data_IF_953938945604
#
_entry.id   IF_953938945604
#
_cell.length_a   1.000
_cell.length_b   1.000
_cell.length_c   1.000
_cell.angle_alpha   90.00
_cell.angle_beta   90.00
_cell.angle_gamma   90.00
#
_symmetry.space_group_name_H-M   'P 1'
#
loop_
_entity.id
_entity.type
_entity.pdbx_description
1 polymer ?
#
# COMPACT_ATOMS: atom_id res chain seq x y z
N UNK A 1 -35.15 -7.75 -20.16
CA UNK A 1 -35.11 -6.17 -20.24
C UNK A 1 -34.38 -6.19 -18.87
N UNK A 2 -33.35 -6.29 -18.88
CA UNK A 2 -32.46 -5.50 -19.19
C UNK A 2 -32.17 -4.18 -19.62
N UNK A 3 -31.75 -3.52 -18.34
CA UNK A 3 -30.51 -2.21 -18.94
C UNK A 3 -30.21 -1.75 -18.18
N UNK A 4 -28.86 -1.22 -18.13
CA UNK A 4 -28.62 -0.07 -17.15
C UNK A 4 -27.87 -0.15 -15.97
N UNK A 5 -26.52 0.22 -15.59
CA UNK A 5 -26.03 1.12 -15.80
C UNK A 5 -24.28 0.59 -15.90
N UNK A 6 -23.48 0.60 -16.35
CA UNK A 6 -21.65 0.54 -15.97
C UNK A 6 -21.71 1.70 -15.36
N UNK A 7 -21.31 2.06 -14.33
CA UNK A 7 -20.71 3.35 -14.11
C UNK A 7 -19.44 3.43 -13.77
N UNK A 8 -18.39 3.63 -14.79
CA UNK A 8 -17.49 4.00 -15.13
C UNK A 8 -16.99 5.47 -13.75
N UNK A 9 -16.40 4.95 -12.92
CA UNK A 9 -16.22 6.42 -12.00
C UNK A 9 -14.70 6.19 -11.42
N UNK A 10 -13.93 7.22 -12.50
CA UNK A 10 -12.32 7.51 -12.42
C UNK A 10 -12.77 8.85 -12.88
N UNK A 11 -12.69 9.10 -10.86
CA UNK A 11 -12.28 10.88 -10.41
C UNK A 11 -12.14 10.62 -8.96
N UNK A 12 -10.92 11.22 -8.17
CA UNK A 12 -11.00 11.08 -6.92
C UNK A 12 -11.84 10.22 -6.14
N UNK A 13 -11.62 8.91 -5.92
CA UNK A 13 -11.51 8.54 -4.40
C UNK A 13 -10.44 8.72 -3.65
N UNK A 14 -10.90 9.64 -2.53
CA UNK A 14 -9.97 9.42 -1.41
C UNK A 14 -9.73 8.44 -0.32
N UNK A 15 -9.29 7.50 -1.12
CA UNK A 15 -9.32 6.01 -0.12
C UNK A 15 -8.98 5.99 1.20
N UNK A 16 -9.47 5.93 2.56
CA UNK A 16 -8.94 5.48 3.21
C UNK A 16 -8.24 5.44 3.77
N UNK A 17 -6.98 6.28 4.24
CA UNK A 17 -5.53 5.56 4.47
C UNK A 17 -5.91 4.90 5.75
N UNK A 18 -5.70 3.80 6.78
CA UNK A 18 -5.35 3.12 7.83
C UNK A 18 -4.30 3.79 8.47
N UNK A 19 -4.06 4.18 9.60
CA UNK A 19 -2.74 4.15 10.45
C UNK A 19 -2.90 3.29 11.67
N UNK A 20 -1.85 2.62 11.86
CA UNK A 20 -1.45 1.64 12.53
C UNK A 20 -0.42 1.74 13.42
N UNK A 21 -1.01 1.49 14.76
CA UNK A 21 0.44 2.06 15.77
C UNK A 21 0.83 0.50 15.75
N UNK A 22 2.30 0.68 15.49
CA UNK A 22 3.11 -0.46 15.03
C UNK A 22 4.43 -0.63 16.19
N UNK A 23 4.57 -1.15 16.94
CA UNK A 23 6.09 -0.40 18.48
C UNK A 23 5.99 0.39 18.64
N UNK A 24 4.97 1.18 18.88
CA UNK A 24 4.93 2.81 19.80
C UNK A 24 5.09 3.58 18.64
N UNK A 25 5.24 3.07 16.62
CA UNK A 25 5.46 4.11 15.39
C UNK A 25 3.87 3.93 15.55
N UNK A 26 3.23 5.09 14.68
CA UNK A 26 2.28 5.26 13.75
C UNK A 26 3.25 5.01 12.52
N UNK A 27 2.63 3.60 12.15
CA UNK A 27 2.90 3.26 10.41
C UNK A 27 1.68 3.25 9.43
N UNK A 28 2.01 3.19 8.05
CA UNK A 28 0.72 3.19 7.16
C UNK A 28 1.18 2.27 5.94
N UNK A 29 0.60 1.43 5.34
CA UNK A 29 0.69 0.31 4.37
C UNK A 29 1.12 1.02 2.85
N UNK A 30 2.24 0.54 2.70
CA UNK A 30 2.34 0.66 1.09
C UNK A 30 1.03 -0.01 -0.35
N UNK A 31 0.00 -0.50 0.51
CA UNK A 31 -1.30 -0.59 -0.36
C UNK A 31 -1.79 0.48 -0.10
N UNK A 32 -2.15 0.85 1.28
CA UNK A 32 -2.97 2.30 1.52
C UNK A 32 -2.61 3.50 0.64
N UNK A 33 -0.92 3.87 0.38
CA UNK A 33 -0.34 4.71 0.00
C UNK A 33 -0.74 4.49 -1.96
N UNK A 34 -0.55 3.54 -2.19
CA UNK A 34 -0.91 2.94 -3.73
C UNK A 34 -2.53 3.18 -4.23
N UNK A 35 -3.23 2.88 -3.00
CA UNK A 35 -4.63 3.22 -3.43
C UNK A 35 -4.80 4.75 -3.69
N UNK A 36 -4.42 5.24 -2.45
CA UNK A 36 -4.78 6.73 -1.80
C UNK A 36 -4.16 7.30 -2.90
N UNK A 37 -3.12 7.65 -3.41
CA UNK A 37 -2.54 8.16 -4.58
C UNK A 37 -2.93 7.62 -6.03
N UNK A 38 -3.45 6.55 -5.98
CA UNK A 38 -4.15 5.54 -7.55
C UNK A 38 -3.02 5.19 -8.39
N UNK A 39 -1.77 4.79 -7.65
CA UNK A 39 -1.08 4.25 -7.93
C UNK A 39 -0.64 2.76 -8.03
N UNK A 40 -0.31 1.77 -8.82
CA UNK A 40 -0.31 0.22 -8.72
C UNK A 40 1.19 0.32 -7.53
N UNK A 41 -0.03 -1.09 -6.45
CA UNK A 41 1.11 -1.45 -5.18
C UNK A 41 2.94 -2.11 -5.80
N UNK A 42 2.69 -2.66 -7.05
CA UNK A 42 3.94 -2.93 -7.53
C UNK A 42 5.32 -1.89 -7.65
N UNK A 43 4.43 -0.32 -8.05
CA UNK A 43 4.97 0.57 -9.00
C UNK A 43 5.50 1.38 -7.45
N UNK A 44 4.93 1.16 -6.13
CA UNK A 44 4.49 1.90 -4.87
C UNK A 44 6.18 0.96 -4.37
N UNK A 45 6.24 -0.92 -4.40
CA UNK A 45 7.29 -1.30 -3.99
C UNK A 45 8.39 -1.27 -4.53
N UNK A 46 8.34 -1.22 -6.04
CA UNK A 46 9.60 -0.74 -6.45
C UNK A 46 10.29 0.08 -5.95
N UNK A 47 9.69 1.85 -5.74
CA UNK A 47 9.75 2.59 -5.43
C UNK A 47 10.89 2.49 -4.29
N UNK A 48 10.22 2.05 -3.23
CA UNK A 48 10.91 1.58 -1.64
C UNK A 48 11.84 0.73 -1.98
N UNK A 49 11.90 0.17 -3.00
CA UNK A 49 13.41 -0.80 -3.22
C UNK A 49 14.27 0.23 -3.71
N UNK A 50 13.89 0.93 -4.43
CA UNK A 50 15.07 1.62 -5.21
C UNK A 50 15.30 2.82 -4.75
N UNK A 51 15.03 3.23 -3.59
CA UNK A 51 15.33 4.82 -2.78
C UNK A 51 16.81 4.52 -2.10
N UNK A 52 17.86 5.37 -2.74
CA UNK A 52 19.15 5.79 -1.95
C UNK A 52 19.09 6.04 -0.63
N UNK A 53 19.16 5.32 -0.01
CA UNK A 53 19.02 5.53 1.71
C UNK A 53 19.98 4.52 1.83
N UNK A 54 20.31 4.36 3.09
CA UNK A 54 21.54 3.77 3.74
C UNK A 54 20.02 2.99 4.03
N UNK A 55 21.02 0.99 4.23
CA UNK A 55 20.57 0.37 4.90
C UNK A 55 19.55 0.47 6.58
N UNK A 56 20.02 0.81 7.32
CA UNK A 56 20.09 0.95 8.70
C UNK A 56 18.64 1.97 8.52
N UNK A 57 18.64 3.14 7.87
CA UNK A 57 17.04 3.78 7.47
C UNK A 57 16.15 2.84 6.58
N UNK A 58 16.35 2.02 5.62
CA UNK A 58 15.09 1.48 4.70
C UNK A 58 14.96 0.04 5.81
N UNK A 59 15.42 -0.51 6.97
CA UNK A 59 14.77 -1.43 7.81
C UNK A 59 14.42 -0.83 9.01
N UNK A 60 15.07 0.28 9.01
CA UNK A 60 13.95 0.87 10.54
C UNK A 60 12.71 1.52 9.95
N UNK A 61 12.43 2.16 8.53
CA UNK A 61 11.25 3.10 8.32
C UNK A 61 10.74 2.48 7.39
N UNK A 62 11.21 0.92 6.48
CA UNK A 62 10.39 -0.34 6.01
C UNK A 62 10.29 -1.33 5.82
N UNK A 63 9.26 -1.71 7.03
CA UNK A 63 9.13 -3.14 7.61
C UNK A 63 8.77 -3.74 6.82
N UNK A 64 9.25 -5.38 6.05
CA UNK A 64 8.81 -5.75 5.08
C UNK A 64 7.51 -6.51 5.88
N UNK A 65 6.29 -6.94 5.28
CA UNK A 65 5.08 -7.41 5.80
C UNK A 65 4.68 -8.39 4.52
N UNK A 66 3.69 -8.90 4.40
CA UNK A 66 2.65 -10.00 3.70
C UNK A 66 1.33 -9.51 4.04
N UNK A 67 0.35 -9.05 2.88
CA UNK A 67 -1.14 -8.77 2.53
C UNK A 67 -1.66 -10.47 2.11
N UNK A 68 -2.77 -10.70 2.23
CA UNK A 68 -3.60 -11.38 1.83
C UNK A 68 -4.73 -10.93 0.46
N UNK A 69 -4.30 -10.84 -0.66
CA UNK A 69 -5.20 -10.72 -1.83
C UNK A 69 -6.16 -11.55 -2.18
N UNK A 70 -7.18 -11.30 -2.34
CA UNK A 70 -8.18 -11.89 -2.56
C UNK A 70 -8.37 -12.39 -4.26
N UNK A 71 -8.51 -13.19 -4.73
CA UNK A 71 -8.19 -14.04 -6.38
C UNK A 71 -9.38 -14.28 -6.50
N UNK A 72 -10.77 -14.03 -5.67
CA UNK A 72 -11.86 -14.99 -6.26
C UNK A 72 -11.77 -16.05 -5.96
N UNK A 73 -12.98 -16.69 -5.63
CA UNK A 73 -13.40 -18.31 -6.02
C UNK A 73 -13.11 -19.07 -4.71
N UNK A 74 -12.85 -17.99 -3.52
CA UNK A 74 -12.45 -18.31 -2.12
C UNK A 74 -10.77 -18.81 -1.90
N UNK A 75 -9.90 -18.41 -3.15
CA UNK A 75 -8.68 -18.24 -3.08
C UNK A 75 -7.81 -17.53 -2.66
N UNK A 76 -7.35 -17.23 -2.16
CA UNK A 76 -6.19 -15.82 -1.16
C UNK A 76 -4.66 -16.43 -1.58
N UNK A 77 -3.93 -15.06 -2.12
CA UNK A 77 -2.43 -15.18 -2.32
C UNK A 77 -2.12 -14.42 -1.23
N UNK A 78 -0.77 -14.52 -1.01
CA UNK A 78 -0.17 -14.15 0.03
C UNK A 78 1.00 -12.80 -1.06
N UNK A 79 0.46 -11.98 -0.93
CA UNK A 79 1.66 -10.29 -1.58
C UNK A 79 2.59 -9.96 -0.60
N UNK A 80 3.82 -9.59 -1.31
CA UNK A 80 4.89 -8.81 0.12
C UNK A 80 3.93 -7.35 -0.02
N UNK A 81 4.15 -6.70 1.15
CA UNK A 81 4.26 -5.54 1.21
C UNK A 81 5.24 -4.51 2.19
N UNK A 82 5.10 -3.44 2.51
CA UNK A 82 5.66 -2.74 3.55
C UNK A 82 4.78 -1.97 4.56
N UNK A 83 5.26 -2.10 5.43
CA UNK A 83 4.83 -0.74 6.67
C UNK A 83 5.75 0.45 6.89
N UNK A 84 5.42 1.28 6.67
CA UNK A 84 6.09 2.65 6.43
C UNK A 84 6.11 3.81 7.79
N UNK A 85 6.88 3.87 8.37
CA UNK A 85 6.77 4.94 9.35
C UNK A 85 6.74 6.38 8.63
N UNK A 86 6.25 7.66 9.18
CA UNK A 86 6.08 9.01 9.06
C UNK A 86 7.37 8.86 8.74
N UNK A 87 8.79 9.11 9.19
CA UNK A 87 10.14 9.20 8.46
C UNK A 87 10.46 8.74 7.31
N UNK A 88 9.97 7.07 6.96
CA UNK A 88 9.99 6.68 5.66
C UNK A 88 9.00 7.25 4.64
N UNK A 89 8.00 7.89 4.93
CA UNK A 89 7.20 8.39 4.31
C UNK A 89 7.85 10.19 3.55
N UNK A 90 8.60 10.75 4.46
CA UNK A 90 9.06 12.46 4.32
C UNK A 90 10.10 12.13 3.93
N UNK A 91 10.91 10.99 3.25
CA UNK A 91 12.47 10.78 2.86
C UNK A 91 12.42 10.97 1.00
#
# INVERSE_FOLDING_TARGET
MTESIVTSSNANATSEVSIELVKGQPMTTSVDIASHFGKLHKNVIKAIKALECTDSFHKLNFEPIQIDVDLGMGRTRKDPAFRITRDGFTF
#
